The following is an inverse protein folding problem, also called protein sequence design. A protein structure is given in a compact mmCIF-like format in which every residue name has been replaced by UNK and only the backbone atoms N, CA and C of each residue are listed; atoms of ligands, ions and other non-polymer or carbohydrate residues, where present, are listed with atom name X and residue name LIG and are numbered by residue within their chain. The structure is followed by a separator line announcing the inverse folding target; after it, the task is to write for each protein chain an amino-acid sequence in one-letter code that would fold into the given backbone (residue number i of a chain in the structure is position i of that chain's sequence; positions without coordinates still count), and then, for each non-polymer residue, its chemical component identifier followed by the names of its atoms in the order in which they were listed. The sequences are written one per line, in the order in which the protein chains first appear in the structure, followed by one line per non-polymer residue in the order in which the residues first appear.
data_IF_728518017295
#
_entry.id   IF_728518017295
#
_cell.length_a   1.000
_cell.length_b   1.000
_cell.length_c   1.000
_cell.angle_alpha   90.00
_cell.angle_beta   90.00
_cell.angle_gamma   90.00
#
_symmetry.space_group_name_H-M   'P 1'
#
loop_
_entity.id
_entity.type
_entity.pdbx_description
1 polymer ?
#
# COMPACT_ATOMS: atom_id res chain seq x y z
N UNK A 1 8.26 16.36 -6.61
CA UNK A 1 6.62 16.01 -6.00
C UNK A 1 7.34 14.37 -5.27
N UNK A 2 6.88 14.53 -4.05
CA UNK A 2 7.74 12.97 -3.13
C UNK A 2 6.22 12.58 -2.99
N UNK A 3 6.64 11.19 -3.69
CA UNK A 3 4.89 10.16 -3.29
C UNK A 3 5.42 9.56 -2.14
N UNK A 4 4.12 9.51 -1.49
CA UNK A 4 4.18 8.59 0.20
C UNK A 4 2.97 7.74 -0.64
N UNK A 5 2.81 5.82 0.28
CA UNK A 5 2.02 4.92 0.26
C UNK A 5 1.48 5.18 1.68
N UNK A 6 -0.01 5.64 1.69
CA UNK A 6 -0.85 4.96 3.27
C UNK A 6 -1.72 4.30 3.10
N UNK A 7 -2.00 3.93 4.72
CA UNK A 7 -3.04 3.40 4.64
C UNK A 7 -4.30 3.75 4.87
N UNK A 8 -5.81 3.24 4.34
CA UNK A 8 -7.03 4.00 4.76
C UNK A 8 -7.53 3.04 5.39
N UNK A 9 -8.14 3.10 6.54
CA UNK A 9 -8.88 2.30 7.31
C UNK A 9 -10.26 2.55 7.46
N UNK A 10 -10.85 1.52 7.14
CA UNK A 10 -12.40 1.96 7.02
C UNK A 10 -13.02 1.53 8.79
N UNK A 11 -12.62 3.01 9.09
CA UNK A 11 -13.25 3.58 10.63
C UNK A 11 -13.46 4.97 10.86
N UNK A 12 -13.94 5.43 11.86
CA UNK A 12 -13.97 6.93 12.03
C UNK A 12 -13.11 7.45 12.76
N UNK A 13 -12.86 8.84 12.57
CA UNK A 13 -11.73 9.12 13.19
C UNK A 13 -11.85 9.47 14.60
N UNK A 14 -13.03 9.15 14.78
CA UNK A 14 -12.97 8.98 16.16
C UNK A 14 -12.91 7.84 17.33
N UNK A 15 -12.19 7.18 16.49
CA UNK A 15 -11.83 5.72 16.98
C UNK A 15 -10.78 5.57 18.29
N UNK A 16 -10.32 5.03 19.01
CA UNK A 16 -9.43 5.13 19.91
C UNK A 16 -8.04 5.07 19.64
N UNK A 17 -7.94 4.38 18.56
CA UNK A 17 -6.98 3.74 17.75
C UNK A 17 -6.65 4.64 16.43
N UNK A 18 -7.02 5.14 15.80
CA UNK A 18 -7.02 5.44 15.07
C UNK A 18 -5.57 6.52 14.73
N UNK A 19 -4.91 6.78 15.06
CA UNK A 19 -3.30 6.92 15.67
C UNK A 19 -2.50 6.21 14.78
N UNK A 20 -2.54 5.01 15.52
CA UNK A 20 -2.31 4.13 14.93
C UNK A 20 -1.98 3.96 13.35
N UNK A 21 -3.21 3.96 12.80
CA UNK A 21 -4.08 3.33 11.54
C UNK A 21 -2.72 4.57 10.33
N UNK A 22 -2.62 5.75 11.38
CA UNK A 22 -1.23 7.05 10.80
C UNK A 22 -0.05 6.48 10.50
N UNK A 23 0.43 5.76 11.26
CA UNK A 23 1.91 4.82 11.49
C UNK A 23 2.28 4.77 10.68
N UNK A 24 2.51 5.20 8.97
CA UNK A 24 2.84 4.87 8.06
C UNK A 24 3.33 6.36 7.20
N UNK A 25 5.05 5.98 7.35
CA UNK A 25 5.94 6.92 6.06
C UNK A 25 5.57 6.80 4.52
N UNK A 26 5.45 5.59 4.58
CA UNK A 26 5.43 4.56 2.80
C UNK A 26 6.13 5.15 1.64
N UNK A 27 7.30 6.78 2.35
CA UNK A 27 7.97 7.19 1.55
C UNK A 27 9.39 6.39 0.80
N UNK A 28 9.51 5.49 1.49
CA UNK A 28 10.65 4.66 0.79
C UNK A 28 9.97 3.46 0.06
N UNK A 29 9.11 3.11 0.14
CA UNK A 29 8.11 1.95 -0.92
C UNK A 29 7.74 3.24 -2.30
N UNK A 30 7.53 4.25 -1.83
CA UNK A 30 7.05 5.08 -3.56
C UNK A 30 8.11 5.27 -3.93
N UNK A 31 9.22 5.18 -3.56
CA UNK A 31 10.41 6.00 -4.12
C UNK A 31 11.15 4.34 -5.07
N UNK A 32 10.73 3.52 -4.20
CA UNK A 32 10.79 1.80 -5.46
C UNK A 32 10.27 1.41 -6.46
N UNK A 33 10.69 1.34 -7.58
CA UNK A 33 10.46 1.18 -9.07
C UNK A 33 9.19 0.02 -9.02
N UNK A 34 8.17 0.38 -9.60
CA UNK A 34 7.03 -0.30 -9.61
C UNK A 34 6.62 -1.91 -9.60
N UNK A 35 7.64 -1.89 -11.18
CA UNK A 35 7.77 -3.52 -11.45
C UNK A 35 8.68 -4.40 -11.17
N UNK A 36 9.88 -3.47 -10.19
CA UNK A 36 10.84 -4.04 -9.17
C UNK A 36 9.99 -4.65 -8.01
N UNK A 37 9.05 -3.85 -7.24
CA UNK A 37 7.93 -4.54 -6.66
C UNK A 37 7.26 -5.76 -6.47
N UNK A 38 6.22 -5.41 -7.89
CA UNK A 38 5.48 -6.40 -8.60
C UNK A 38 6.23 -7.33 -8.41
N UNK A 39 7.28 -7.76 -9.20
CA UNK A 39 8.38 -8.57 -9.53
C UNK A 39 8.60 -9.39 -7.79
N UNK A 40 9.10 -8.73 -6.90
CA UNK A 40 9.13 -9.29 -5.59
C UNK A 40 7.88 -9.90 -4.99
N UNK A 41 6.79 -9.50 -5.30
CA UNK A 41 5.64 -9.86 -4.91
C UNK A 41 4.99 -11.45 -5.30
N UNK A 42 5.58 -11.04 -6.89
CA UNK A 42 5.47 -12.62 -7.53
C UNK A 42 6.31 -13.36 -7.07
N UNK A 43 7.80 -13.02 -6.80
CA UNK A 43 8.28 -14.06 -6.24
C UNK A 43 8.65 -14.53 -4.55
N UNK A 44 7.88 -13.73 -3.90
CA UNK A 44 6.89 -14.19 -2.83
C UNK A 44 5.36 -14.74 -2.86
N UNK A 45 5.05 -15.07 -3.98
CA UNK A 45 3.69 -15.77 -4.45
C UNK A 45 2.94 -14.79 -3.92
N UNK A 46 2.77 -13.71 -3.75
CA UNK A 46 1.55 -12.55 -3.23
C UNK A 46 1.25 -11.53 -4.00
N UNK A 47 -0.15 -11.03 -3.72
CA UNK A 47 -0.41 -10.11 -4.33
C UNK A 47 0.66 -8.69 -4.05
N UNK A 48 0.35 -7.66 -5.67
CA UNK A 48 1.49 -6.99 -5.83
C UNK A 48 0.54 -5.40 -4.53
N UNK A 49 1.66 -5.36 -4.53
CA UNK A 49 1.08 -3.91 -3.52
C UNK A 49 -0.03 -3.07 -4.12
N UNK A 50 0.27 -2.68 -5.20
CA UNK A 50 -0.80 -1.92 -5.83
C UNK A 50 -2.09 -2.29 -6.31
N UNK A 51 -2.10 -3.23 -6.18
CA UNK A 51 -3.53 -4.06 -6.33
C UNK A 51 -4.75 -3.94 -4.80
N UNK A 52 -4.34 -3.43 -3.82
CA UNK A 52 -4.95 -2.90 -2.68
C UNK A 52 -5.18 -0.98 -3.23
N UNK A 53 -4.80 -0.94 -3.80
CA UNK A 53 -5.20 0.74 -4.32
C UNK A 53 -6.34 1.10 -4.77
N UNK A 54 -7.22 2.30 -3.94
CA UNK A 54 -7.99 2.91 -4.20
C UNK A 54 -7.99 4.25 -3.96
N UNK A 55 -9.12 4.93 -4.17
CA UNK A 55 -9.20 6.36 -3.90
C UNK A 55 -10.39 7.03 -3.73
N UNK A 56 -11.13 7.88 -2.84
CA UNK A 56 -12.41 7.84 -2.51
C UNK A 56 -12.82 9.03 -3.99
N UNK A 57 -14.11 8.20 -4.18
CA UNK A 57 -15.30 9.37 -5.25
C UNK A 57 -14.65 11.03 -4.88
N UNK A 58 -14.27 12.27 -5.73
CA UNK A 58 -13.89 13.58 -5.62
C UNK A 58 -12.89 13.69 -5.28
N UNK A 59 -11.60 13.04 -4.72
CA UNK A 59 -9.82 13.37 -4.70
C UNK A 59 -9.66 13.06 -5.99
N UNK A 60 -10.00 12.36 -7.11
CA UNK A 60 -9.44 12.57 -8.45
C UNK A 60 -9.65 13.59 -9.40
N UNK A 61 -10.72 14.74 -9.27
CA UNK A 61 -10.35 15.95 -9.81
C UNK A 61 -9.38 16.26 -10.09
N UNK A 62 -8.60 16.06 -9.61
CA UNK A 62 -6.94 17.15 -9.60
C UNK A 62 -6.17 16.21 -9.96
N UNK A 63 -6.12 14.75 -10.05
CA UNK A 63 -4.83 13.79 -10.42
C UNK A 63 -5.05 12.76 -11.50
N UNK A 64 -6.51 12.83 -12.23
CA UNK A 64 -6.93 11.89 -13.10
C UNK A 64 -5.63 11.50 -13.85
N UNK A 65 -4.74 12.88 -14.71
CA UNK A 65 -3.89 12.96 -15.51
C UNK A 65 -2.47 11.99 -15.19
N UNK A 66 -2.39 11.98 -13.79
CA UNK A 66 -1.25 11.33 -13.12
C UNK A 66 -1.19 9.41 -12.77
N UNK A 67 -3.07 9.49 -13.01
CA UNK A 67 -3.30 8.30 -12.34
C UNK A 67 -3.01 7.27 -13.88
N UNK A 68 -4.01 8.08 -14.41
CA UNK A 68 -4.05 7.08 -15.71
C UNK A 68 -2.38 6.75 -16.39
N UNK A 69 -1.56 7.67 -16.05
CA UNK A 69 -0.31 7.47 -16.66
C UNK A 69 0.42 6.34 -15.85
N UNK A 70 -0.27 5.80 -14.53
CA UNK A 70 0.48 4.68 -13.86
C UNK A 70 -0.38 3.60 -13.96
N UNK A 71 -1.57 3.68 -14.49
CA UNK A 71 -2.39 2.34 -15.28
C UNK A 71 -1.91 1.83 -16.20
N UNK A 72 -2.12 0.13 -16.31
CA UNK A 72 -1.55 -0.13 -17.48
C UNK A 72 -2.38 -0.17 -18.93
N UNK A 73 -2.02 -0.29 -20.03
CA UNK A 73 -3.23 0.11 -20.98
C UNK A 73 -3.98 -1.24 -20.77
N UNK A 74 -5.42 -0.55 -20.30
CA UNK A 74 -6.30 -2.05 -20.80
C UNK A 74 -7.47 -2.33 -18.61
N UNK A 75 -6.62 -1.52 -18.06
CA UNK A 75 -7.44 -1.40 -16.86
C UNK A 75 -8.68 -0.11 -17.00
N UNK A 76 -9.68 -0.72 -17.05
CA UNK A 76 -10.47 -0.26 -16.66
C UNK A 76 -10.61 0.40 -14.74
N UNK A 77 -10.39 1.52 -14.36
CA UNK A 77 -10.77 2.02 -13.24
C UNK A 77 -11.81 2.54 -13.02
N UNK A 78 -12.74 2.31 -12.20
CA UNK A 78 -14.28 2.60 -12.22
C UNK A 78 -14.17 3.27 -10.80
N UNK A 79 -13.80 5.03 -11.02
CA UNK A 79 -13.57 5.45 -9.82
C UNK A 79 -15.31 5.99 -8.84
N UNK A 80 -15.78 5.14 -8.93
CA UNK A 80 -17.22 5.35 -8.51
C UNK A 80 -17.42 4.71 -6.99
N UNK A 81 -16.53 4.04 -6.84
CA UNK A 81 -16.74 3.24 -5.54
C UNK A 81 -15.36 2.69 -4.90
N UNK A 82 -15.08 3.11 -3.84
CA UNK A 82 -13.83 3.02 -2.44
C UNK A 82 -14.10 1.29 -2.91
N UNK A 83 -12.51 0.80 -3.23
CA UNK A 83 -12.44 -0.79 -2.92
C UNK A 83 -12.12 -1.12 -1.57
N UNK A 84 -12.57 -1.84 -0.45
CA UNK A 84 -12.25 -1.99 0.84
C UNK A 84 -11.93 -3.38 0.70
N UNK A 85 -10.42 -3.61 1.18
CA UNK A 85 -9.86 -4.77 0.80
C UNK A 85 -10.06 -5.54 2.17
N UNK A 86 -9.40 -6.57 2.55
CA UNK A 86 -9.14 -7.26 3.88
C UNK A 86 -7.64 -7.23 4.28
N UNK A 87 -7.72 -6.75 5.46
CA UNK A 87 -6.47 -6.76 6.26
C UNK A 87 -5.26 -7.53 6.31
N UNK A 88 -6.32 -8.60 6.68
CA UNK A 88 -5.20 -10.13 6.28
C UNK A 88 -4.66 -10.52 5.03
N UNK A 89 -5.16 -10.18 3.82
CA UNK A 89 -4.39 -10.34 2.76
C UNK A 89 -3.70 -8.68 2.92
N UNK A 90 -3.62 -7.76 3.13
CA UNK A 90 -2.68 -7.16 3.04
C UNK A 90 -1.86 -7.47 3.80
N UNK A 91 -1.90 -7.95 4.72
CA UNK A 91 -0.63 -8.12 5.78
C UNK A 91 0.05 -9.42 5.31
N UNK A 92 -0.28 -10.37 4.62
CA UNK A 92 0.20 -11.43 3.56
C UNK A 92 0.95 -11.26 2.55
N UNK A 93 0.68 -9.95 2.28
CA UNK A 93 1.47 -9.45 0.88
C UNK A 93 2.66 -8.42 1.37
N UNK A 94 3.06 -7.89 2.59
CA UNK A 94 3.33 -6.69 3.13
C UNK A 94 5.06 -8.02 3.97
N UNK A 95 4.06 -8.93 5.11
CA UNK A 95 4.60 -10.32 4.88
C UNK A 95 5.87 -11.23 4.00
N UNK A 96 4.87 -11.10 2.79
CA UNK A 96 5.57 -11.50 1.71
C UNK A 96 6.85 -11.05 0.96
N UNK A 97 6.68 -9.65 0.97
CA UNK A 97 7.39 -8.71 0.56
C UNK A 97 8.70 -8.95 1.91
N UNK A 98 8.94 -8.59 2.46
CA UNK A 98 9.74 -8.27 3.57
C UNK A 98 10.44 -9.60 3.46
N UNK A 99 9.74 -11.05 3.55
CA UNK A 99 10.44 -12.10 3.61
C UNK A 99 11.68 -12.08 2.21
N UNK A 100 11.66 -11.48 1.10
CA UNK A 100 12.03 -11.76 0.12
C UNK A 100 13.10 -10.83 0.00
N UNK A 101 13.10 -9.31 0.72
CA UNK A 101 13.81 -8.50 1.04
C UNK A 101 15.10 -8.49 1.93
N UNK A 102 14.66 -9.55 2.92
CA UNK A 102 14.93 -9.69 3.85
C UNK A 102 16.28 -11.03 3.72
N UNK A 103 15.87 -11.66 2.89
CA UNK A 103 17.00 -12.91 1.85
C UNK A 103 17.63 -11.92 0.94
N UNK A 104 17.28 -11.19 0.36
CA UNK A 104 18.09 -10.64 -0.57
C UNK A 104 18.11 -8.81 -0.76
N UNK A 105 18.73 -8.50 0.38
CA UNK A 105 18.91 -6.76 0.63
C UNK A 105 19.20 -6.07 -0.64
N UNK A 106 20.07 -6.93 -1.31
CA UNK A 106 20.73 -6.04 -2.37
C UNK A 106 19.80 -5.68 -4.00
N UNK A 107 18.66 -6.06 -3.28
CA UNK A 107 17.82 -6.12 -4.78
C UNK A 107 17.22 -4.54 -4.35
N UNK A 108 17.59 -3.73 -4.04
CA UNK A 108 17.34 -2.33 -3.30
C UNK A 108 18.53 -1.51 -3.36
N UNK A 109 18.19 -0.24 -3.70
CA UNK A 109 19.27 0.92 -3.04
C UNK A 109 19.05 0.98 -1.48
N UNK A 110 18.10 1.04 -0.97
CA UNK A 110 17.76 1.43 0.56
C UNK A 110 17.07 0.40 1.01
N UNK A 111 16.92 -0.77 1.22
CA UNK A 111 16.37 -1.94 1.96
C UNK A 111 15.88 -1.85 3.07
N UNK A 112 16.67 -0.80 3.97
CA UNK A 112 16.51 -1.14 5.22
C UNK A 112 15.39 0.31 5.25
N UNK A 113 15.13 1.01 4.59
CA UNK A 113 14.00 2.12 4.72
C UNK A 113 13.16 1.51 4.59
N UNK A 114 13.25 0.86 3.27
CA UNK A 114 12.00 0.15 2.52
C UNK A 114 11.46 -0.97 3.50
N UNK A 115 12.44 -1.88 4.23
CA UNK A 115 11.92 -3.00 5.35
C UNK A 115 11.29 -1.86 6.47
N UNK A 116 11.75 -0.72 6.69
CA UNK A 116 11.19 0.21 8.25
C UNK A 116 9.68 0.43 7.67
N UNK A 117 9.35 0.75 6.28
CA UNK A 117 8.01 1.53 5.80
C UNK A 117 7.05 0.19 5.82
N UNK A 118 7.53 -1.01 5.33
CA UNK A 118 6.66 -2.26 5.59
C UNK A 118 6.68 -2.64 6.57
N UNK A 119 7.75 -2.50 7.25
CA UNK A 119 6.99 -3.40 9.15
C UNK A 119 6.32 -2.43 9.67
N UNK A 120 6.27 -1.12 9.48
CA UNK A 120 4.95 -0.38 10.05
C UNK A 120 3.57 -0.25 9.10
N UNK A 121 3.20 -0.70 7.63
CA UNK A 121 2.20 -1.63 7.52
C UNK A 121 1.68 -2.10 7.72
N UNK A 122 2.66 -3.27 8.15
CA UNK A 122 2.42 -4.97 8.83
C UNK A 122 1.63 -4.58 9.82
N UNK A 123 2.58 -3.58 10.94
CA UNK A 123 1.76 -3.27 12.52
C UNK A 123 0.29 -3.00 12.07
N UNK A 124 0.30 -1.99 11.24
CA UNK A 124 -0.97 -1.59 11.22
C UNK A 124 -2.49 -2.61 10.74
N UNK A 125 -1.66 -3.33 9.35
CA UNK A 125 -2.23 -4.00 8.99
C UNK A 125 -2.49 -5.54 10.16
N UNK A 126 -2.00 -5.73 11.05
CA UNK A 126 -2.05 -6.84 11.91
C UNK A 126 -3.24 -6.01 12.60
N UNK A 127 -3.23 -4.77 13.49
CA UNK A 127 -4.36 -4.63 14.41
C UNK A 127 -5.43 -4.27 13.80
N UNK A 128 -5.70 -3.87 12.01
CA UNK A 128 -7.14 -4.05 11.34
C UNK A 128 -7.47 -5.09 10.88
N UNK A 129 -6.60 -5.78 11.30
CA UNK A 129 -7.10 -7.55 11.27
C UNK A 129 -7.73 -8.43 12.03
N UNK A 130 -7.26 -8.07 12.95
CA UNK A 130 -7.60 -8.21 14.65
C UNK A 130 -8.78 -8.05 15.07
N UNK A 131 -9.29 -7.30 14.42
CA UNK A 131 -10.61 -6.04 14.34
C UNK A 131 -10.96 -6.33 13.36
N UNK A 132 -11.08 -7.19 12.50
CA UNK A 132 -12.10 -7.31 11.20
C UNK A 132 -12.40 -6.51 10.25
N UNK A 133 -10.89 -4.85 10.59
CA UNK A 133 -11.40 -3.90 9.66
C UNK A 133 -11.26 -3.57 8.28
N UNK A 134 -11.52 -3.37 7.64
CA UNK A 134 -11.13 -3.28 5.77
C UNK A 134 -10.22 -1.75 5.44
N UNK A 135 -9.42 -2.35 4.44
CA UNK A 135 -8.44 -1.07 4.11
C UNK A 135 -8.36 -0.67 2.46
N UNK A 136 -7.77 0.50 2.52
CA UNK A 136 -7.17 0.31 1.35
C UNK A 136 -5.97 1.00 1.15
N UNK A 137 -4.86 0.86 0.13
CA UNK A 137 -3.77 2.01 -0.63
C UNK A 137 -4.38 3.14 -0.71
N UNK A 138 -3.80 3.88 -0.25
CA UNK A 138 -3.48 5.20 -1.30
C UNK A 138 -2.31 6.15 -1.06
N UNK A 139 -1.98 6.61 -1.92
CA UNK A 139 -1.59 7.86 -2.60
C UNK A 139 -1.13 9.11 -2.38
N UNK A 140 -0.57 10.22 -1.93
CA UNK A 140 0.03 11.20 -0.99
C UNK A 140 0.99 12.04 -2.28
N UNK A 141 1.27 13.08 -2.52
CA UNK A 141 2.11 13.72 -3.74
C UNK A 141 2.51 14.74 -3.46
#
# INVERSE_FOLDING_TARGET
MSIAYYICANVSEDDEDYEVFLDVSGKAIADVDEDLLERLAEQANVMPLMSFFSIPEGEWDEYIEEVEDLLEEGEEFDPSEVTWFSAAEGLKTVSGLMAIIEKDPDVLEDAEAVLDDLQAMARVLLHLSEREISWHLAIDI
#
